data_IF_571137706448
#
_entry.id   IF_571137706448
#
_cell.length_a   1.000
_cell.length_b   1.000
_cell.length_c   1.000
_cell.angle_alpha   90.00
_cell.angle_beta   90.00
_cell.angle_gamma   90.00
#
_symmetry.space_group_name_H-M   'P 1'
#
loop_
_entity.id
_entity.type
_entity.pdbx_description
1 polymer ?
#
# COMPACT_ATOMS: atom_id res chain seq x y z
N UNK A 1 -9.92 -3.20 19.61
CA UNK A 1 -8.93 -2.71 18.87
C UNK A 1 -9.64 -3.48 17.17
N UNK A 2 -10.03 -2.52 16.55
CA UNK A 2 -10.82 -2.66 14.97
C UNK A 2 -9.73 -2.75 14.65
N UNK A 3 -9.29 -3.98 13.39
CA UNK A 3 -8.68 -4.44 12.27
C UNK A 3 -9.56 -4.49 11.26
N UNK A 4 -9.16 -3.64 9.73
CA UNK A 4 -9.72 -3.42 8.89
C UNK A 4 -8.47 -4.60 7.90
N UNK A 5 -9.48 -5.82 7.49
CA UNK A 5 -9.29 -6.76 6.55
C UNK A 5 -9.43 -6.08 5.06
N UNK A 6 -8.58 -5.86 4.34
CA UNK A 6 -9.27 -5.50 2.92
C UNK A 6 -8.53 -7.04 1.67
N UNK A 7 -9.63 -7.38 1.35
CA UNK A 7 -9.57 -8.49 0.09
C UNK A 7 -9.09 -7.34 -0.91
N UNK A 8 -7.67 -7.78 -1.65
CA UNK A 8 -7.80 -7.43 -2.82
C UNK A 8 -7.33 -7.81 -4.06
N UNK A 9 -8.23 -8.22 -5.12
CA UNK A 9 -8.19 -8.98 -6.25
C UNK A 9 -7.37 -7.53 -7.62
N UNK A 10 -6.07 -7.50 -7.92
CA UNK A 10 -5.17 -6.99 -8.81
C UNK A 10 -4.95 -7.62 -10.10
N UNK A 11 -4.92 -6.80 -11.35
CA UNK A 11 -4.97 -7.56 -12.44
C UNK A 11 -3.72 -7.21 -13.67
N UNK A 12 -3.17 -7.72 -14.21
CA UNK A 12 -2.21 -7.30 -14.72
C UNK A 12 -1.88 -5.97 -15.47
N UNK A 13 -3.55 -5.13 -16.19
CA UNK A 13 -3.08 -4.01 -16.09
C UNK A 13 -3.17 -2.98 -15.69
N UNK A 14 -3.46 -3.20 -14.08
CA UNK A 14 -3.23 -2.00 -13.36
C UNK A 14 -1.92 -2.08 -12.53
N UNK A 15 -0.86 -1.27 -13.24
CA UNK A 15 0.20 -0.71 -12.64
C UNK A 15 -0.14 0.45 -11.53
N UNK A 16 0.00 0.33 -10.42
CA UNK A 16 -0.69 1.38 -9.10
C UNK A 16 0.20 1.43 -8.55
N UNK A 17 1.04 2.53 -8.50
CA UNK A 17 1.76 3.28 -6.99
C UNK A 17 0.54 3.53 -6.35
N UNK A 18 -0.03 2.86 -5.19
CA UNK A 18 -1.13 2.61 -4.59
C UNK A 18 -0.44 3.22 -2.83
N UNK A 19 -0.35 4.73 -2.48
CA UNK A 19 -0.75 4.89 -0.89
C UNK A 19 -2.14 4.33 -0.69
N UNK A 20 -1.79 3.60 0.53
CA UNK A 20 -2.76 3.08 1.31
C UNK A 20 -2.92 4.33 2.63
N UNK A 21 -3.17 5.26 1.87
CA UNK A 21 -3.73 6.68 2.95
C UNK A 21 -2.18 7.43 3.26
N UNK A 22 -2.19 8.69 3.57
CA UNK A 22 -1.09 9.79 3.67
C UNK A 22 -1.46 9.95 4.85
N UNK A 23 -2.08 8.67 5.83
CA UNK A 23 -1.82 9.11 7.44
C UNK A 23 -0.53 8.17 7.72
N UNK A 24 0.58 8.56 7.77
CA UNK A 24 2.01 8.27 8.70
C UNK A 24 1.86 7.50 9.42
N UNK A 25 0.70 6.82 10.18
CA UNK A 25 0.41 6.45 11.67
C UNK A 25 0.02 5.04 11.12
N UNK A 26 -0.43 4.73 10.55
CA UNK A 26 -0.78 2.95 9.94
C UNK A 26 0.53 2.21 9.88
N UNK A 27 0.02 1.01 10.53
CA UNK A 27 0.88 -0.21 10.75
C UNK A 27 0.05 -1.05 9.74
N UNK A 28 1.00 -1.41 8.36
CA UNK A 28 0.19 -2.56 7.78
C UNK A 28 0.72 -3.91 7.66
N UNK A 29 -0.07 -4.68 7.44
CA UNK A 29 0.42 -6.37 7.60
C UNK A 29 -0.21 -7.22 5.94
N UNK A 30 0.82 -7.47 5.16
CA UNK A 30 0.42 -7.42 3.80
C UNK A 30 0.45 -9.20 3.73
N UNK A 31 0.00 -10.32 3.24
CA UNK A 31 0.31 -11.39 2.87
C UNK A 31 -0.67 -12.06 1.79
N UNK A 32 -0.01 -12.50 0.48
CA UNK A 32 -0.13 -13.12 -0.90
C UNK A 32 -1.07 -14.30 0.16
N UNK A 33 -2.34 -14.30 -0.62
CA UNK A 33 -3.31 -15.52 -0.72
C UNK A 33 -3.27 -16.36 -1.92
N UNK A 34 -3.03 -15.85 -2.99
CA UNK A 34 -2.87 -16.24 -4.38
C UNK A 34 -2.15 -15.67 -5.25
N UNK A 35 -1.83 -16.63 -6.24
CA UNK A 35 -1.11 -15.80 -7.57
C UNK A 35 0.17 -15.40 -6.50
N UNK A 36 1.05 -14.58 -7.58
CA UNK A 36 2.01 -13.78 -7.35
C UNK A 36 2.18 -12.16 -7.48
N UNK A 37 2.81 -11.53 -6.57
CA UNK A 37 3.58 -10.20 -7.07
C UNK A 37 4.82 -9.81 -6.80
N UNK A 38 4.96 -8.23 -7.60
CA UNK A 38 5.90 -7.85 -7.31
C UNK A 38 5.84 -6.72 -6.32
N UNK A 39 6.10 -6.24 -5.04
CA UNK A 39 6.00 -5.61 -4.56
C UNK A 39 7.27 -4.42 -4.29
N UNK A 40 7.14 -3.13 -5.01
CA UNK A 40 8.24 -2.26 -4.83
C UNK A 40 7.62 -1.29 -3.75
N UNK A 41 8.91 -0.55 -2.92
CA UNK A 41 8.11 -0.56 -1.25
C UNK A 41 9.20 0.80 -1.26
N UNK A 42 8.86 1.73 -0.29
CA UNK A 42 9.21 3.20 -0.37
C UNK A 42 8.90 3.71 1.09
N UNK A 43 10.24 4.76 1.50
CA UNK A 43 10.37 5.00 2.63
C UNK A 43 10.40 6.87 2.56
N UNK A 44 9.86 7.70 3.06
CA UNK A 44 9.51 9.25 3.13
C UNK A 44 11.19 9.41 3.64
N UNK A 45 12.07 10.31 2.91
CA UNK A 45 13.12 10.91 3.42
C UNK A 45 13.30 11.56 4.52
N UNK A 46 12.49 12.92 4.63
CA UNK A 46 12.01 13.25 6.00
C UNK A 46 10.54 12.76 6.46
N UNK A 47 11.25 12.54 8.13
CA UNK A 47 10.07 12.19 9.12
C UNK A 47 8.99 13.44 9.16
N UNK A 48 8.23 13.76 8.51
CA UNK A 48 7.15 14.58 8.43
C UNK A 48 5.77 14.18 8.75
N UNK A 49 5.26 14.59 10.14
CA UNK A 49 3.57 14.42 10.14
C UNK A 49 2.64 15.04 9.65
N UNK A 50 2.94 15.85 8.25
CA UNK A 50 2.08 17.01 7.55
C UNK A 50 1.29 16.36 6.52
N UNK A 51 -0.41 15.99 6.43
CA UNK A 51 -0.64 16.08 5.31
C UNK A 51 0.15 16.54 3.82
N UNK A 52 0.53 15.72 2.46
CA UNK A 52 1.17 15.81 1.59
C UNK A 52 0.11 16.27 0.76
N UNK A 53 0.11 17.85 0.61
CA UNK A 53 -0.60 18.40 -0.29
C UNK A 53 -0.53 18.48 -1.63
N UNK A 54 -1.64 18.10 -2.39
CA UNK A 54 -1.66 18.69 -4.17
C UNK A 54 -0.48 19.65 -4.21
N UNK A 55 0.36 19.34 -5.16
CA UNK A 55 1.37 20.10 -5.96
C UNK A 55 2.79 20.13 -4.85
N UNK A 56 2.99 19.32 -3.87
CA UNK A 56 4.24 18.80 -3.32
C UNK A 56 4.86 17.72 -4.19
N UNK A 57 6.29 18.13 -4.09
CA UNK A 57 7.22 16.92 -4.21
C UNK A 57 7.68 16.44 -2.89
N UNK A 58 7.45 15.55 -2.14
CA UNK A 58 8.59 14.72 -1.96
C UNK A 58 9.30 13.42 -2.21
N UNK A 59 10.18 13.57 -1.27
CA UNK A 59 11.57 12.67 -1.17
C UNK A 59 11.63 11.48 -0.53
N UNK A 60 11.74 10.28 -1.35
CA UNK A 60 11.60 9.20 -0.49
C UNK A 60 12.82 8.00 -1.08
N UNK A 61 12.90 7.08 -1.01
CA UNK A 61 13.80 5.84 -0.48
C UNK A 61 13.07 4.85 -1.91
N UNK A 62 13.34 4.56 -2.14
CA UNK A 62 12.50 3.36 -3.24
C UNK A 62 13.63 1.94 -2.59
N UNK A 63 13.09 1.01 -1.85
CA UNK A 63 13.36 -0.53 -1.47
C UNK A 63 13.79 -1.25 -2.65
N UNK A 64 14.91 -2.23 -2.52
CA UNK A 64 14.45 -3.12 -3.24
C UNK A 64 13.14 -3.99 -3.76
N UNK A 65 12.74 -4.65 -4.75
CA UNK A 65 11.28 -5.30 -5.15
C UNK A 65 11.63 -6.00 -4.77
N UNK A 66 10.84 -6.86 -3.92
CA UNK A 66 10.25 -8.58 -3.57
C UNK A 66 9.15 -8.52 -4.25
N UNK A 67 9.36 -9.96 -4.39
CA UNK A 67 8.37 -10.82 -5.04
C UNK A 67 8.05 -11.99 -3.76
N UNK A 68 6.57 -11.78 -3.85
CA UNK A 68 5.33 -12.48 -2.89
C UNK A 68 4.34 -13.22 -3.76
N UNK A 69 4.47 -14.51 -3.23
CA UNK A 69 3.18 -15.67 -3.32
C UNK A 69 2.40 -16.03 -1.88
N UNK A 70 2.04 -17.74 -2.03
CA UNK A 70 1.32 -17.99 -0.58
C UNK A 70 1.77 -18.70 -0.04
N UNK A 71 3.18 -19.16 -0.19
CA UNK A 71 4.43 -19.54 0.68
C UNK A 71 5.20 -18.41 1.61
N UNK A 72 5.03 -17.19 1.28
CA UNK A 72 5.68 -16.11 1.27
C UNK A 72 5.31 -15.39 3.19
N UNK A 73 6.51 -15.35 3.73
CA UNK A 73 5.80 -14.43 4.82
C UNK A 73 5.41 -13.37 4.52
N UNK A 74 4.50 -13.14 5.65
CA UNK A 74 3.77 -11.48 5.72
C UNK A 74 4.49 -10.31 5.76
N UNK A 75 4.75 -9.11 5.28
CA UNK A 75 5.17 -8.16 4.75
C UNK A 75 4.78 -6.97 6.01
N UNK A 76 5.58 -6.53 6.51
CA UNK A 76 5.40 -5.36 7.65
C UNK A 76 5.60 -4.27 7.14
N UNK A 77 4.58 -3.19 7.09
CA UNK A 77 5.06 -2.04 6.66
C UNK A 77 4.58 -1.15 7.80
N UNK A 78 5.32 -0.05 8.42
CA UNK A 78 5.64 1.19 9.53
C UNK A 78 4.92 2.22 8.69
N UNK A 79 4.16 2.85 10.16
CA UNK A 79 4.07 4.32 10.18
C UNK A 79 5.60 5.26 8.79
N UNK A 80 7.08 4.83 9.58
CA UNK A 80 7.92 5.28 9.03
C UNK A 80 8.91 4.53 7.98
N UNK A 81 8.82 3.32 7.53
CA UNK A 81 9.16 2.32 6.50
C UNK A 81 8.40 1.63 5.78
N UNK A 82 8.54 1.84 4.76
CA UNK A 82 8.12 1.07 3.64
C UNK A 82 6.91 1.27 3.74
N UNK A 83 6.22 2.12 3.99
CA UNK A 83 5.12 2.88 3.60
C UNK A 83 4.16 3.04 2.90
N UNK A 84 5.18 3.80 1.82
CA UNK A 84 4.31 3.55 0.48
C UNK A 84 4.77 2.34 -0.46
N UNK A 85 3.78 1.92 -1.31
CA UNK A 85 4.07 0.75 -1.77
C UNK A 85 3.08 0.94 -3.22
N UNK A 86 4.33 0.22 -4.65
CA UNK A 86 3.59 -0.64 -5.58
C UNK A 86 3.33 -2.30 -5.71
N UNK A 87 2.32 -2.09 -5.98
CA UNK A 87 2.02 -4.04 -6.39
C UNK A 87 1.79 -4.55 -8.03
N UNK A 88 2.72 -5.05 -8.43
CA UNK A 88 2.48 -5.13 -9.83
C UNK A 88 2.29 -7.37 -9.89
N UNK A 89 1.30 -7.53 -10.61
CA UNK A 89 0.95 -8.60 -10.80
C UNK A 89 1.77 -9.20 -11.97
N UNK A 90 2.72 -10.59 -11.43
CA UNK A 90 3.54 -10.88 -12.32
C UNK A 90 3.11 -11.83 -13.18
N UNK A 91 1.76 -12.79 -13.06
CA UNK A 91 1.62 -14.34 -13.56
C UNK A 91 -0.22 -14.16 -13.83
N UNK A 92 -0.39 -13.06 -13.91
CA UNK A 92 -1.94 -12.85 -13.80
C UNK A 92 -2.41 -12.48 -12.38
N UNK A 93 -3.66 -12.79 -12.16
CA UNK A 93 -4.39 -12.29 -10.96
C UNK A 93 -4.00 -12.42 -9.89
N UNK A 94 -3.75 -11.76 -8.82
CA UNK A 94 -3.18 -11.85 -7.53
C UNK A 94 -4.37 -11.69 -6.40
N UNK A 95 -4.47 -12.19 -5.26
CA UNK A 95 -5.18 -12.06 -4.12
C UNK A 95 -4.21 -11.91 -2.78
N UNK A 96 -4.70 -11.01 -2.46
CA UNK A 96 -3.65 -10.77 -0.94
C UNK A 96 -4.59 -9.84 0.36
N UNK A 97 -4.22 -10.03 1.19
CA UNK A 97 -4.83 -9.59 2.33
C UNK A 97 -4.23 -8.87 2.83
N UNK A 98 -4.77 -7.49 3.38
CA UNK A 98 -3.76 -6.47 4.14
C UNK A 98 -4.75 -6.39 5.87
N UNK A 99 -3.84 -6.41 6.46
CA UNK A 99 -4.53 -5.82 8.22
C UNK A 99 -4.06 -4.50 8.49
N UNK A 100 -4.59 -3.62 8.56
CA UNK A 100 -4.47 -2.38 8.43
C UNK A 100 -4.90 -1.75 10.47
N UNK A 101 -3.82 -1.01 11.17
CA UNK A 101 -3.65 -0.93 12.74
C UNK A 101 -3.44 0.37 12.53
N UNK A 102 -4.02 1.64 13.18
CA UNK A 102 -5.41 1.60 13.14
C UNK A 102 -6.38 1.45 11.73
N UNK A 103 -7.13 1.28 11.77
CA UNK A 103 -8.85 1.11 10.59
C UNK A 103 -8.04 2.46 10.01
N UNK A 104 -8.41 2.75 8.60
CA UNK A 104 -8.99 4.25 8.07
C UNK A 104 -9.68 4.79 9.01
N UNK A 105 -9.71 6.46 9.08
CA UNK A 105 -10.57 7.10 9.59
C UNK A 105 -12.21 6.84 8.46
N UNK A 106 -12.85 5.63 9.00
CA UNK A 106 -13.97 5.12 8.20
C UNK A 106 -14.97 4.92 9.70
N UNK A 107 -15.69 5.30 9.94
CA UNK A 107 -17.05 4.99 10.86
C UNK A 107 -16.53 3.95 11.27
N UNK A 108 -17.42 3.39 12.50
CA UNK A 108 -18.01 2.13 13.30
C UNK A 108 -18.16 1.00 12.50
N UNK A 109 -18.60 1.59 11.01
CA UNK A 109 -18.96 0.37 10.10
C UNK A 109 -18.22 0.03 9.11
N UNK A 110 -17.03 0.95 8.78
CA UNK A 110 -16.37 1.44 7.86
C UNK A 110 -16.81 1.47 6.51
N UNK A 111 -17.60 2.90 6.91
CA UNK A 111 -18.33 3.61 6.23
C UNK A 111 -17.46 4.86 6.15
N UNK A 112 -16.93 5.81 5.31
CA UNK A 112 -16.36 7.13 5.47
C UNK A 112 -15.70 7.01 4.23
N UNK A 113 -15.15 8.34 3.48
CA UNK A 113 -13.82 8.16 2.97
C UNK A 113 -12.69 7.82 3.13
N UNK A 114 -11.86 6.58 2.33
CA UNK A 114 -10.94 5.96 2.70
C UNK A 114 -9.76 6.83 2.16
N UNK A 115 -9.14 8.16 2.33
CA UNK A 115 -8.14 9.07 1.85
C UNK A 115 -7.08 8.67 1.37
N UNK A 116 -7.11 7.80 0.11
CA UNK A 116 -6.09 7.21 -0.57
C UNK A 116 -5.08 8.05 -1.43
N UNK A 117 -3.70 9.04 -1.21
CA UNK A 117 -3.19 9.70 -1.99
C UNK A 117 -1.90 8.68 -3.00
N UNK A 118 -2.79 8.64 -4.04
CA UNK A 118 -1.71 8.40 -5.33
C UNK A 118 -0.30 9.01 -5.70
N UNK A 119 0.30 8.66 -5.89
CA UNK A 119 1.68 9.25 -6.39
C UNK A 119 2.43 8.90 -7.55
N UNK A 120 2.88 9.56 -8.22
CA UNK A 120 4.02 9.18 -9.57
C UNK A 120 5.39 9.78 -9.00
N UNK A 121 6.60 8.50 -9.78
CA UNK A 121 8.32 9.58 -9.67
C UNK A 121 8.14 10.24 -10.50
N UNK A 122 8.33 11.74 -10.02
CA UNK A 122 8.97 12.40 -11.13
C UNK A 122 10.45 12.39 -11.30
N UNK A 123 11.10 12.17 -10.72
CA UNK A 123 12.83 12.02 -10.64
C UNK A 123 13.32 10.96 -9.69
N UNK A 124 14.09 10.59 -10.44
CA UNK A 124 15.35 9.18 -9.61
C UNK A 124 16.40 9.59 -10.16
N UNK A 125 17.29 8.63 -8.68
CA UNK A 125 18.57 8.98 -8.42
C UNK A 125 19.20 7.78 -8.19
N UNK A 126 19.83 6.97 -9.04
CA UNK A 126 20.44 5.49 -8.25
C UNK A 126 21.14 5.69 -6.84
N UNK A 127 21.27 4.86 -6.23
CA UNK A 127 21.86 4.78 -5.00
C UNK A 127 22.84 3.56 -4.64
N UNK A 128 24.01 3.98 -4.58
CA UNK A 128 25.37 2.59 -4.68
C UNK A 128 25.65 2.15 -3.37
N UNK A 129 25.11 2.87 -2.44
CA UNK A 129 25.71 2.56 -0.98
C UNK A 129 25.22 2.12 -0.05
N UNK A 130 23.44 1.21 -0.49
CA UNK A 130 23.04 0.33 0.62
C UNK A 130 22.26 -0.98 -0.54
N UNK A 131 22.48 -1.52 0.23
CA UNK A 131 21.86 -3.43 -0.34
C UNK A 131 19.94 -3.49 -0.04
N UNK A 132 19.77 -2.74 0.74
CA UNK A 132 17.93 -2.66 0.42
C UNK A 132 17.52 -1.34 -0.17
N UNK A 133 18.08 -0.29 -0.26
CA UNK A 133 17.68 1.29 -1.09
C UNK A 133 18.58 1.24 -2.49
N UNK A 134 17.85 1.16 -3.37
CA UNK A 134 17.75 0.97 -4.64
C UNK A 134 17.98 2.67 -5.43
N UNK A 135 16.93 3.27 -5.07
CA UNK A 135 16.80 4.89 -5.47
C UNK A 135 16.74 6.04 -4.38
N UNK A 136 17.24 7.15 -4.72
CA UNK A 136 16.56 8.19 -3.77
C UNK A 136 15.79 8.70 -4.87
N UNK A 137 14.07 8.95 -4.93
CA UNK A 137 13.11 9.41 -5.55
C UNK A 137 12.14 10.77 -5.15
N UNK A 138 12.00 11.62 -6.23
CA UNK A 138 10.97 12.23 -5.78
C UNK A 138 9.59 11.65 -6.22
N UNK A 139 8.87 12.06 -5.48
CA UNK A 139 7.28 11.67 -5.85
C UNK A 139 6.06 12.95 -5.48
N UNK A 140 5.40 13.06 -6.21
CA UNK A 140 4.59 13.83 -6.56
C UNK A 140 2.72 13.15 -6.75
N UNK A 141 2.16 14.36 -5.93
CA UNK A 141 0.64 13.53 -6.05
C UNK A 141 -0.35 13.42 -7.19
N UNK A 142 -0.66 12.20 -7.28
CA UNK A 142 -1.70 12.26 -8.42
C UNK A 142 -2.93 12.08 -8.33
N UNK A 143 -3.96 13.15 -8.81
CA UNK A 143 -5.66 13.14 -8.27
C UNK A 143 -5.94 12.46 -9.50
N UNK A 144 -6.27 12.08 -10.22
CA UNK A 144 -6.55 11.35 -11.29
C UNK A 144 -5.89 10.31 -11.81
N UNK A 145 -6.19 8.96 -11.62
CA UNK A 145 -5.83 7.72 -12.27
C UNK A 145 -6.81 6.99 -13.02
N UNK A 146 -7.06 7.42 -14.51
CA UNK A 146 -8.32 6.81 -15.52
C UNK A 146 -8.21 5.02 -15.55
N UNK A 147 -6.86 5.05 -15.35
CA UNK A 147 -7.16 3.21 -15.18
C UNK A 147 -6.96 2.91 -14.04
N UNK A 148 -7.28 3.27 -12.98
CA UNK A 148 -7.51 2.72 -11.72
C UNK A 148 -9.33 2.77 -11.38
N UNK A 149 -9.50 1.24 -10.92
CA UNK A 149 -10.59 1.00 -10.21
C UNK A 149 -11.20 0.22 -9.42
N UNK A 150 -11.84 0.76 -8.67
CA UNK A 150 -11.76 -0.07 -6.54
C UNK A 150 -12.97 -0.39 -6.71
N UNK A 151 -13.75 -1.86 -7.10
CA UNK A 151 -15.24 -1.82 -6.68
C UNK A 151 -14.85 -3.04 -4.90
N UNK A 152 -16.13 -2.80 -4.06
CA UNK A 152 -16.21 -3.64 -2.91
C UNK A 152 -16.81 -5.03 -3.29
N UNK A 153 -16.34 -5.92 -2.80
CA UNK A 153 -17.46 -7.06 -3.07
C UNK A 153 -17.92 -7.79 -1.62
N UNK A 154 -18.98 -8.12 -1.45
CA UNK A 154 -19.47 -8.32 0.04
C UNK A 154 -18.84 -9.74 0.24
N UNK A 155 -18.42 -10.20 1.25
CA UNK A 155 -17.54 -11.18 1.99
C UNK A 155 -18.64 -12.24 2.16
N UNK A 156 -18.06 -13.09 1.14
CA UNK A 156 -19.10 -14.58 1.01
C UNK A 156 -18.34 -16.20 1.78
N UNK A 157 -17.03 -15.69 2.76
CA UNK A 157 -16.35 -16.50 3.08
C UNK A 157 -16.68 -16.97 4.36
N UNK A 158 -16.18 -18.16 5.12
CA UNK A 158 -16.78 -19.09 6.27
C UNK A 158 -17.20 -17.47 7.83
N UNK A 159 -17.95 -17.42 8.24
CA UNK A 159 -18.41 -16.59 9.14
C UNK A 159 -17.22 -15.89 10.29
N UNK A 160 -17.03 -14.70 10.33
CA UNK A 160 -15.98 -14.28 11.08
C UNK A 160 -16.71 -14.59 12.65
N UNK A 161 -15.93 -14.86 13.95
CA UNK A 161 -16.69 -15.07 15.09
C UNK A 161 -16.79 -13.50 15.40
N UNK A 162 -18.03 -13.35 15.90
CA UNK A 162 -18.63 -11.77 16.20
C UNK A 162 -18.57 -12.51 17.84
N UNK A 163 -16.93 -11.51 18.62
CA UNK A 163 -17.07 -11.44 19.71
C UNK A 163 -17.67 -10.56 20.40
N UNK A 164 -18.99 -10.77 20.81
CA UNK A 164 -19.79 -10.24 21.86
C UNK A 164 -19.19 -10.32 23.17
N UNK A 165 -18.64 -8.55 23.44
CA UNK A 165 -17.96 -8.79 25.18
C UNK A 165 -19.65 -8.83 25.81
#
# INVERSE_FOLDING_TARGET
>A
MLCVIAYRIATPLSTLIGLLTGNIRKKCLKHVISGMVELSSYSLKTKSDHVIKTKEEIAAFRHQSIRLHSNSSACTFTPTEKNLHEILCVEGPAAFLDILSPPYDVDEFGKGTRPCTFFKTVKSKLCTESTDIIEEVQLSVVENLPDFYSSSLEYIGPPLKSYCN
#
